data_IF_657267276977
#
_entry.id   IF_657267276977
#
_cell.length_a   1.000
_cell.length_b   1.000
_cell.length_c   1.000
_cell.angle_alpha   90.00
_cell.angle_beta   90.00
_cell.angle_gamma   90.00
#
_symmetry.space_group_name_H-M   'P 1'
#
loop_
_entity.id
_entity.type
_entity.pdbx_description
1 polymer ?
#
# COMPACT_ATOMS: atom_id res chain seq x y z
N UNK A 1 16.67 -5.57 -6.74
CA UNK A 1 18.08 -5.22 -7.30
C UNK A 1 18.05 -3.12 -6.97
N UNK A 2 16.45 -2.76 -7.97
CA UNK A 2 16.25 -1.03 -7.73
C UNK A 2 16.07 -0.52 -6.51
N UNK A 3 15.32 -1.10 -5.51
CA UNK A 3 15.36 -0.25 -4.09
C UNK A 3 16.70 -0.27 -3.80
N UNK A 4 17.67 -1.21 -3.85
CA UNK A 4 18.88 -1.38 -3.15
C UNK A 4 19.74 -0.30 -4.17
N UNK A 5 20.10 -0.18 -5.16
CA UNK A 5 21.02 -0.11 -6.12
C UNK A 5 20.64 1.95 -6.97
N UNK A 6 19.41 2.04 -6.83
CA UNK A 6 18.72 3.08 -6.93
C UNK A 6 18.05 3.92 -5.90
N UNK A 7 16.95 2.88 -5.08
CA UNK A 7 16.29 3.70 -3.91
C UNK A 7 17.26 4.25 -2.79
N UNK A 8 17.74 3.30 -2.10
CA UNK A 8 18.70 3.56 -1.34
C UNK A 8 19.75 5.02 -1.32
N UNK A 9 20.58 5.12 -2.82
CA UNK A 9 21.21 6.50 -2.70
C UNK A 9 20.59 7.64 -2.92
N UNK A 10 19.18 7.31 -3.47
CA UNK A 10 18.47 8.79 -3.27
C UNK A 10 17.60 8.73 -2.29
N UNK A 11 17.31 7.81 -1.49
CA UNK A 11 16.57 8.18 0.05
C UNK A 11 18.00 8.69 0.78
N UNK A 12 19.10 7.92 0.84
CA UNK A 12 19.63 8.38 1.73
C UNK A 12 20.08 10.13 1.20
N UNK A 13 20.49 10.89 -0.11
CA UNK A 13 20.65 11.84 -0.22
C UNK A 13 19.75 12.77 0.27
N UNK A 14 17.82 12.38 0.13
CA UNK A 14 17.14 13.17 0.76
C UNK A 14 17.20 13.56 2.46
N UNK A 15 17.14 12.19 2.33
CA UNK A 15 17.50 12.68 4.41
C UNK A 15 18.61 13.11 4.80
N UNK A 16 19.78 12.94 4.34
CA UNK A 16 20.51 14.13 4.06
C UNK A 16 20.29 15.24 4.04
N UNK A 17 20.02 16.06 2.98
CA UNK A 17 19.33 17.34 2.43
C UNK A 17 18.23 17.59 3.63
N UNK A 18 17.22 16.77 4.42
CA UNK A 18 16.49 17.77 4.97
C UNK A 18 17.20 17.42 6.41
N UNK A 19 18.02 16.60 7.43
CA UNK A 19 19.16 16.62 8.60
C UNK A 19 19.76 18.26 7.99
N UNK A 20 20.46 18.57 7.25
CA UNK A 20 21.11 19.48 7.06
C UNK A 20 20.67 20.76 7.14
N UNK A 21 19.17 20.92 6.28
CA UNK A 21 18.49 22.07 6.51
C UNK A 21 17.71 22.58 7.77
N UNK A 22 17.31 21.79 8.46
CA UNK A 22 16.34 21.21 9.77
C UNK A 22 15.09 21.50 9.25
N UNK A 23 14.61 21.64 7.54
CA UNK A 23 13.38 22.20 7.57
C UNK A 23 12.76 21.32 6.16
N UNK A 24 11.36 21.55 6.33
CA UNK A 24 10.62 20.32 5.52
C UNK A 24 11.07 20.87 4.32
N UNK A 25 10.45 20.31 3.19
CA UNK A 25 11.18 19.89 1.42
C UNK A 25 10.82 21.62 0.93
N UNK A 26 10.16 22.78 1.29
CA UNK A 26 10.38 23.68 0.63
C UNK A 26 11.40 24.80 1.26
N UNK A 27 11.40 25.16 2.42
CA UNK A 27 12.25 25.18 3.00
C UNK A 27 13.96 24.66 3.10
N UNK A 28 13.85 23.25 2.36
CA UNK A 28 15.15 22.33 2.56
C UNK A 28 15.57 23.05 0.61
N UNK A 29 14.91 23.24 0.17
CA UNK A 29 15.19 23.75 -1.22
C UNK A 29 15.08 25.03 -1.51
N UNK A 30 14.53 25.85 -1.05
CA UNK A 30 14.67 27.07 -0.70
C UNK A 30 16.52 27.63 -0.35
N UNK A 31 16.89 26.71 0.88
CA UNK A 31 18.00 26.93 1.84
C UNK A 31 19.55 26.56 1.03
N UNK A 32 19.18 25.23 -0.12
CA UNK A 32 20.27 24.73 -0.79
C UNK A 32 20.37 24.92 -2.01
N UNK A 33 19.51 25.45 -2.80
CA UNK A 33 19.38 26.33 -4.39
C UNK A 33 18.58 27.80 -4.22
N UNK A 34 19.15 28.48 -4.74
CA UNK A 34 18.19 29.52 -5.31
C UNK A 34 17.38 29.48 -6.26
N UNK A 35 18.40 28.69 -7.77
CA UNK A 35 17.38 28.41 -9.08
C UNK A 35 16.43 27.66 -8.66
N UNK A 36 16.61 26.37 -8.05
CA UNK A 36 15.61 25.28 -8.24
C UNK A 36 14.79 25.41 -6.82
N UNK A 37 14.77 26.69 -6.24
CA UNK A 37 13.46 26.43 -5.01
C UNK A 37 12.28 25.74 -5.54
N UNK A 38 11.41 26.38 -6.65
CA UNK A 38 10.34 25.64 -6.79
C UNK A 38 10.62 24.05 -6.98
N UNK A 39 11.53 23.04 -6.58
CA UNK A 39 11.51 22.30 -6.78
C UNK A 39 10.35 21.32 -5.65
N UNK A 40 11.04 22.59 -4.77
CA UNK A 40 10.20 22.24 -3.10
C UNK A 40 8.91 22.04 -2.94
N UNK A 41 7.82 23.22 -3.91
CA UNK A 41 6.57 23.02 -3.95
C UNK A 41 6.35 21.94 -5.19
N UNK A 42 6.91 21.22 -6.15
CA UNK A 42 6.62 19.86 -6.41
C UNK A 42 6.51 18.68 -5.47
N UNK A 43 7.44 18.90 -4.26
CA UNK A 43 7.44 17.99 -3.84
C UNK A 43 6.64 17.71 -2.60
N UNK A 44 5.59 18.53 -2.05
CA UNK A 44 4.29 19.03 -1.72
C UNK A 44 3.51 19.07 -2.42
N UNK A 45 3.17 19.26 -3.76
CA UNK A 45 2.00 19.02 -4.57
C UNK A 45 2.08 17.48 -4.84
N UNK A 46 3.33 16.65 -4.83
CA UNK A 46 3.24 14.58 -4.85
C UNK A 46 2.51 14.33 -4.24
N UNK A 47 2.80 14.61 -2.29
CA UNK A 47 2.14 13.68 -1.54
C UNK A 47 0.58 14.57 -1.44
N UNK A 48 0.33 15.46 -2.17
CA UNK A 48 -1.12 16.13 -2.01
C UNK A 48 -2.06 15.31 -2.85
N UNK A 49 -1.44 15.45 -3.83
CA UNK A 49 -2.48 14.36 -5.22
C UNK A 49 -2.27 12.87 -4.55
N UNK A 50 -1.54 12.31 -3.83
CA UNK A 50 -1.68 11.22 -3.39
C UNK A 50 -2.60 11.27 -2.15
N UNK A 51 -2.47 11.84 -1.25
CA UNK A 51 -3.36 12.00 -0.29
C UNK A 51 -5.00 12.11 -0.63
N UNK A 52 -5.28 12.90 -1.82
CA UNK A 52 -6.19 13.20 -2.22
C UNK A 52 -7.18 11.59 -2.58
N UNK A 53 -6.09 11.07 -3.43
CA UNK A 53 -6.76 9.27 -3.59
C UNK A 53 -6.41 8.00 -2.38
N UNK A 54 -5.66 8.31 -1.85
CA UNK A 54 -5.49 7.49 -0.36
C UNK A 54 -6.62 7.91 0.60
N UNK A 55 -6.82 8.67 0.68
CA UNK A 55 -7.74 9.23 1.56
C UNK A 55 -9.49 8.42 1.46
N UNK A 56 -9.87 8.45 0.00
CA UNK A 56 -10.45 7.85 -0.26
C UNK A 56 -10.38 6.18 -0.58
N UNK A 57 -9.68 5.54 -0.77
CA UNK A 57 -8.82 4.03 0.24
C UNK A 57 -9.02 3.86 1.05
N UNK A 58 -8.75 4.71 1.79
CA UNK A 58 -8.93 4.73 3.44
C UNK A 58 -10.60 4.87 3.82
N UNK A 59 -11.18 5.61 3.42
CA UNK A 59 -12.60 5.47 3.79
C UNK A 59 -13.38 4.33 3.11
N UNK A 60 -13.05 3.56 2.13
CA UNK A 60 -13.34 2.55 1.76
C UNK A 60 -12.74 0.99 2.33
N UNK A 61 -11.62 0.89 3.12
CA UNK A 61 -10.87 0.64 3.95
C UNK A 61 -11.81 0.60 5.19
N UNK A 62 -12.24 1.85 5.75
CA UNK A 62 -13.23 1.90 7.12
C UNK A 62 -14.19 1.95 6.87
N UNK A 63 -14.91 1.59 6.00
CA UNK A 63 -16.82 1.00 5.72
C UNK A 63 -16.71 -0.21 5.36
N UNK A 64 -15.65 -0.70 5.00
CA UNK A 64 -15.50 -2.99 4.92
C UNK A 64 -15.47 -3.23 6.12
N UNK A 65 -14.35 -2.48 6.99
CA UNK A 65 -14.25 -2.76 8.30
C UNK A 65 -15.59 -2.47 9.49
N UNK A 66 -16.34 -1.49 9.22
CA UNK A 66 -17.65 -1.48 9.98
C UNK A 66 -18.57 -2.36 9.31
N UNK A 67 -18.49 -2.98 8.13
CA UNK A 67 -19.65 -3.52 7.74
C UNK A 67 -18.95 -5.14 8.16
N UNK A 68 -18.10 -5.53 7.97
CA UNK A 68 -17.47 -6.82 8.48
C UNK A 68 -17.65 -6.70 10.01
N UNK A 69 -17.66 -6.05 10.72
CA UNK A 69 -17.64 -5.92 12.02
C UNK A 69 -19.38 -6.26 12.59
N UNK A 70 -20.02 -5.26 12.08
CA UNK A 70 -21.51 -5.41 12.36
C UNK A 70 -21.92 -6.52 11.62
N UNK A 71 -21.50 -7.38 11.03
CA UNK A 71 -22.02 -8.88 10.20
C UNK A 71 -21.56 -9.36 11.62
N UNK A 72 -20.64 -9.78 11.82
CA UNK A 72 -19.91 -10.49 12.84
C UNK A 72 -20.77 -9.95 14.28
N UNK A 73 -20.77 -8.99 14.72
CA UNK A 73 -21.16 -8.38 16.04
C UNK A 73 -22.84 -8.92 15.72
N UNK A 74 -24.11 -8.65 15.22
CA UNK A 74 -24.97 -8.49 15.29
C UNK A 74 -25.99 -9.76 14.18
N UNK A 75 -24.95 -10.35 13.33
CA UNK A 75 -25.88 -10.71 12.13
C UNK A 75 -27.06 -10.34 10.93
N UNK A 76 -26.35 -9.31 11.02
CA UNK A 76 -26.95 -8.19 10.02
C UNK A 76 -27.07 -8.44 8.66
N UNK A 77 -26.04 -9.87 8.07
CA UNK A 77 -26.62 -10.21 7.04
C UNK A 77 -28.20 -10.36 6.55
N UNK A 78 -29.27 -10.56 7.71
CA UNK A 78 -30.81 -10.06 7.33
C UNK A 78 -31.32 -9.01 6.92
N UNK A 79 -30.49 -7.98 7.92
CA UNK A 79 -31.42 -6.46 7.77
C UNK A 79 -31.03 -5.59 6.38
N UNK A 80 -29.69 -5.76 5.86
CA UNK A 80 -29.20 -5.45 4.55
C UNK A 80 -29.40 -6.36 3.59
N UNK A 81 -29.79 -7.45 3.32
CA UNK A 81 -30.62 -8.32 2.98
C UNK A 81 -29.74 -9.16 1.28
N UNK A 82 -28.14 -9.17 1.95
CA UNK A 82 -27.54 -9.37 1.41
C UNK A 82 -26.11 -9.80 1.92
N UNK A 83 -25.43 -11.21 1.74
CA UNK A 83 -24.17 -11.50 2.06
C UNK A 83 -22.55 -10.75 1.42
N UNK A 84 -22.03 -9.95 2.25
CA UNK A 84 -21.17 -9.52 2.17
C UNK A 84 -20.28 -9.99 0.59
N UNK A 85 -20.60 -9.63 -0.27
CA UNK A 85 -19.88 -9.99 -1.68
C UNK A 85 -19.19 -9.13 -1.67
N UNK A 86 -17.87 -9.14 -2.15
CA UNK A 86 -17.09 -8.12 -2.64
C UNK A 86 -17.21 -7.44 -3.61
N UNK A 87 -17.99 -7.84 -5.11
CA UNK A 87 -18.43 -7.38 -6.06
C UNK A 87 -19.60 -6.31 -5.79
N UNK A 88 -20.42 -6.45 -4.89
CA UNK A 88 -21.68 -5.88 -4.60
C UNK A 88 -21.11 -5.05 -3.67
N UNK A 89 -20.59 -5.21 -2.72
CA UNK A 89 -20.62 -3.45 -1.61
C UNK A 89 -19.57 -2.83 -2.47
N UNK A 90 -18.41 -3.27 -3.35
CA UNK A 90 -17.64 -2.36 -4.22
C UNK A 90 -18.24 -1.16 -4.84
N UNK A 91 -19.43 -1.97 -5.50
CA UNK A 91 -20.33 -1.64 -6.71
C UNK A 91 -21.54 -0.58 -5.85
N UNK A 92 -22.03 -0.76 -4.76
CA UNK A 92 -22.77 -0.08 -3.97
C UNK A 92 -22.08 1.28 -3.57
N UNK A 93 -20.88 1.07 -3.01
CA UNK A 93 -20.01 2.07 -2.53
C UNK A 93 -19.42 3.10 -4.02
N UNK A 94 -19.26 2.67 -5.14
CA UNK A 94 -18.82 3.79 -6.15
C UNK A 94 -20.68 4.30 -6.23
N UNK A 95 -21.52 3.87 -6.62
CA UNK A 95 -22.66 4.52 -6.69
C UNK A 95 -23.52 5.41 -5.82
N UNK A 96 -23.24 4.92 -4.25
CA UNK A 96 -23.85 5.27 -3.17
C UNK A 96 -22.64 6.86 -2.60
N UNK A 97 -22.56 8.21 -3.54
CA UNK A 97 -21.52 8.96 -2.70
C UNK A 97 -21.67 9.66 -1.36
N UNK A 98 -22.63 9.11 -0.60
CA UNK A 98 -22.93 9.70 0.55
C UNK A 98 -22.27 8.79 1.82
N UNK A 99 -22.22 7.10 1.31
CA UNK A 99 -21.13 6.37 2.05
C UNK A 99 -19.81 6.52 2.06
N UNK A 100 -19.37 6.42 0.83
CA UNK A 100 -17.95 6.85 0.61
C UNK A 100 -17.45 8.13 1.12
N UNK A 101 -18.00 9.23 0.76
CA UNK A 101 -18.12 10.61 1.59
C UNK A 101 -17.66 10.63 3.16
N UNK A 102 -18.55 10.23 3.80
CA UNK A 102 -18.89 10.21 5.01
C UNK A 102 -17.55 9.07 5.47
N UNK A 103 -17.27 8.33 4.88
CA UNK A 103 -15.76 7.40 5.59
C UNK A 103 -14.72 7.87 5.20
N UNK A 104 -14.58 8.52 3.76
CA UNK A 104 -13.32 9.44 3.56
C UNK A 104 -13.25 10.80 4.25
N UNK A 105 -14.33 11.67 5.04
CA UNK A 105 -14.26 12.31 5.78
C UNK A 105 -13.42 11.63 7.46
N UNK A 106 -14.26 10.39 7.47
CA UNK A 106 -14.08 10.28 9.57
C UNK A 106 -12.24 9.47 9.09
N UNK A 107 -11.79 9.01 7.86
CA UNK A 107 -10.45 8.71 7.57
C UNK A 107 -10.15 10.10 7.66
N UNK A 108 -10.30 10.53 7.02
CA UNK A 108 -9.69 12.06 7.01
C UNK A 108 -9.17 12.91 8.39
N UNK A 109 -10.76 12.39 9.68
CA UNK A 109 -10.45 13.06 10.82
C UNK A 109 -9.25 12.54 11.45
N UNK A 110 -9.51 10.72 11.89
CA UNK A 110 -8.58 10.02 11.96
C UNK A 110 -7.11 10.30 11.96
N UNK A 111 -6.76 10.96 10.45
CA UNK A 111 -5.51 11.55 9.93
C UNK A 111 -5.08 12.67 10.94
N UNK A 112 -6.04 13.39 10.65
CA UNK A 112 -5.88 14.84 11.15
C UNK A 112 -5.56 14.87 12.57
N UNK A 113 -6.54 13.84 13.16
CA UNK A 113 -5.74 13.71 15.49
C UNK A 113 -4.84 13.23 15.44
N UNK A 114 -4.72 12.07 14.76
CA UNK A 114 -2.86 11.50 14.99
C UNK A 114 -1.95 12.66 14.76
N UNK A 115 -1.69 12.83 13.45
CA UNK A 115 -0.76 14.36 13.52
C UNK A 115 -0.95 15.48 14.12
N UNK A 116 -2.13 15.97 14.64
CA UNK A 116 -2.14 16.55 15.57
C UNK A 116 -1.36 16.16 16.87
N UNK A 117 -0.91 15.37 16.96
CA UNK A 117 -0.45 14.87 18.74
C UNK A 117 1.19 14.86 18.41
N UNK A 118 1.46 15.36 16.77
CA UNK A 118 3.61 15.24 16.50
C UNK A 118 3.25 14.21 16.02
N UNK A 119 5.17 14.20 16.33
CA UNK A 119 5.60 12.91 15.78
C UNK A 119 5.87 12.31 17.19
N UNK A 120 6.32 12.37 17.92
CA UNK A 120 6.41 11.15 19.38
C UNK A 120 5.20 11.16 19.45
N UNK A 121 3.92 11.84 20.39
CA UNK A 121 3.00 11.70 20.70
C UNK A 121 1.90 11.27 19.88
N UNK A 122 1.98 11.41 18.87
CA UNK A 122 0.98 11.19 17.46
C UNK A 122 1.51 9.43 16.44
N UNK A 123 2.34 10.13 15.68
CA UNK A 123 2.35 9.40 14.43
C UNK A 123 3.45 8.02 15.34
N UNK A 124 4.48 8.26 15.95
CA UNK A 124 5.45 7.10 16.88
C UNK A 124 4.80 6.19 17.59
N UNK A 125 3.69 6.65 18.48
CA UNK A 125 2.46 6.21 19.32
C UNK A 125 1.61 5.17 18.60
N UNK A 126 1.30 5.61 17.36
CA UNK A 126 0.31 4.92 16.14
C UNK A 126 0.72 3.62 15.80
N UNK A 127 2.25 4.35 15.03
CA UNK A 127 2.99 3.39 14.83
C UNK A 127 3.57 2.25 14.91
N UNK A 128 4.12 2.30 16.92
CA UNK A 128 4.41 1.36 17.58
C UNK A 128 3.18 0.42 17.98
N UNK A 129 2.12 0.63 18.02
CA UNK A 129 0.88 -0.45 18.04
C UNK A 129 0.42 -1.10 16.36
N UNK A 130 0.05 -0.23 15.89
CA UNK A 130 0.06 -0.23 14.37
C UNK A 130 0.79 -1.44 13.37
N UNK A 131 1.65 -1.13 13.70
CA UNK A 131 3.26 -2.26 12.65
C UNK A 131 3.28 -3.26 13.08
N UNK A 132 3.18 -3.76 14.69
CA UNK A 132 3.20 -5.04 14.83
C UNK A 132 2.17 -5.64 15.15
N UNK A 133 0.64 -5.14 14.81
CA UNK A 133 -0.80 -5.70 14.46
C UNK A 133 -0.67 -5.59 13.29
N UNK A 134 -0.53 -4.85 11.95
CA UNK A 134 -0.11 -5.03 10.27
C UNK A 134 0.62 -6.67 10.58
N UNK A 135 2.09 -6.42 10.75
CA UNK A 135 2.94 -7.54 11.17
C UNK A 135 1.96 -9.07 10.92
N UNK A 136 1.31 -9.11 12.14
CA UNK A 136 1.00 -10.25 13.13
C UNK A 136 -0.30 -10.72 11.89
N UNK A 137 -1.46 -9.48 11.43
CA UNK A 137 -2.50 -9.68 10.84
C UNK A 137 -1.54 -10.36 9.28
N UNK A 138 -0.68 -9.74 8.87
CA UNK A 138 -0.21 -10.32 7.17
C UNK A 138 0.08 -11.53 7.55
N UNK A 139 1.21 -12.36 8.39
CA UNK A 139 1.17 -13.73 9.17
C UNK A 139 0.19 -14.29 8.83
N UNK A 140 -1.00 -14.09 9.65
CA UNK A 140 -2.49 -15.03 9.61
C UNK A 140 -2.76 -15.43 8.31
N UNK A 141 -3.00 -13.75 7.70
CA UNK A 141 -3.24 -13.96 5.76
C UNK A 141 -2.46 -14.89 4.54
N UNK A 142 -1.04 -15.10 5.41
CA UNK A 142 -0.12 -15.45 4.35
C UNK A 142 -0.04 -17.16 4.98
N UNK A 143 -0.38 -17.62 6.18
CA UNK A 143 -0.71 -18.93 6.46
C UNK A 143 -1.69 -18.98 5.64
N UNK A 144 -3.01 -18.44 6.07
CA UNK A 144 -4.49 -18.88 5.06
C UNK A 144 -4.31 -19.02 3.50
N UNK A 145 -3.73 -18.24 3.18
CA UNK A 145 -3.34 -17.30 1.66
C UNK A 145 -2.79 -19.21 1.11
N UNK A 146 -1.76 -19.27 1.36
CA UNK A 146 -0.75 -20.48 1.13
C UNK A 146 -1.59 -21.86 1.43
N UNK A 147 -2.31 -21.81 2.26
CA UNK A 147 -3.09 -23.44 2.46
C UNK A 147 -4.56 -23.66 1.62
N UNK A 148 -4.87 -22.43 0.59
CA UNK A 148 -6.08 -22.78 0.12
C UNK A 148 -5.83 -23.70 -0.93
N UNK A 149 -6.73 -24.30 -1.32
CA UNK A 149 -6.76 -25.05 -2.73
C UNK A 149 -6.61 -24.40 -4.08
N UNK A 150 -5.35 -24.94 -5.18
CA UNK A 150 -5.06 -24.42 -6.26
C UNK A 150 -4.28 -22.89 -5.56
N UNK A 151 -3.43 -22.71 -4.40
CA UNK A 151 -2.97 -21.32 -4.03
C UNK A 151 -1.50 -21.63 -4.98
N UNK A 152 -1.00 -22.99 -5.06
CA UNK A 152 0.20 -23.44 -5.98
C UNK A 152 0.33 -22.65 -7.08
N UNK A 153 -0.83 -22.10 -7.96
CA UNK A 153 -0.86 -21.61 -9.15
C UNK A 153 -0.17 -20.26 -9.37
N UNK A 154 -0.71 -19.51 -7.87
CA UNK A 154 -0.64 -18.13 -7.55
C UNK A 154 1.25 -18.01 -6.93
N UNK A 155 1.59 -18.70 -6.57
CA UNK A 155 2.97 -18.90 -6.07
C UNK A 155 3.71 -19.16 -7.63
N UNK A 156 3.32 -20.28 -8.01
CA UNK A 156 4.30 -20.32 -9.77
C UNK A 156 4.02 -18.82 -10.18
N UNK A 157 2.96 -18.25 -10.02
CA UNK A 157 3.00 -17.11 -11.25
C UNK A 157 3.82 -15.39 -10.29
N UNK A 158 4.19 -15.93 -9.16
CA UNK A 158 4.69 -14.79 -8.27
C UNK A 158 6.28 -14.94 -8.28
N UNK A 159 6.69 -16.64 -8.41
CA UNK A 159 8.35 -16.85 -8.43
C UNK A 159 9.08 -17.61 -9.96
N UNK A 160 8.16 -17.89 -10.81
CA UNK A 160 8.54 -18.33 -12.00
C UNK A 160 8.73 -17.99 -13.10
N UNK A 161 9.54 -17.10 -13.14
CA UNK A 161 9.65 -16.75 -14.78
C UNK A 161 8.74 -17.34 -15.68
N UNK A 162 8.22 -16.18 -16.69
CA UNK A 162 7.44 -16.82 -18.31
C UNK A 162 5.90 -17.72 -17.61
N UNK A 163 5.71 -18.62 -16.72
CA UNK A 163 4.51 -19.54 -16.06
C UNK A 163 3.40 -18.13 -16.42
N UNK A 164 3.55 -16.77 -16.00
CA UNK A 164 2.15 -15.72 -16.12
C UNK A 164 1.70 -15.99 -17.49
N UNK A 165 3.06 -16.49 -19.11
CA UNK A 165 2.51 -16.78 -20.54
C UNK A 165 1.94 -18.19 -20.46
N UNK A 166 2.68 -19.31 -19.77
CA UNK A 166 2.66 -19.97 -20.24
C UNK A 166 1.06 -20.81 -19.50
N UNK A 167 0.92 -20.16 -18.24
CA UNK A 167 -0.43 -20.74 -17.87
C UNK A 167 -1.40 -20.06 -18.18
N UNK A 168 -1.57 -18.63 -19.20
CA UNK A 168 -2.07 -17.97 -19.93
C UNK A 168 -2.81 -16.94 -18.97
N UNK A 169 -2.47 -16.47 -18.21
CA UNK A 169 -2.48 -15.22 -17.11
C UNK A 169 -2.39 -14.01 -18.21
N UNK A 170 -1.44 -13.75 -18.97
CA UNK A 170 -1.04 -12.77 -19.71
C UNK A 170 -0.68 -13.37 -21.41
N UNK A 171 -1.21 -12.35 -21.96
CA UNK A 171 -0.90 -13.05 -23.70
C UNK A 171 0.63 -13.03 -24.40
N UNK A 172 1.24 -12.24 -23.80
CA UNK A 172 2.88 -11.92 -23.85
C UNK A 172 3.83 -11.36 -22.84
N UNK A 173 4.79 -11.95 -22.61
CA UNK A 173 5.38 -11.64 -22.09
C UNK A 173 6.15 -10.06 -22.24
N UNK A 174 5.92 -8.95 -20.82
CA UNK A 174 6.26 -7.90 -20.91
C UNK A 174 8.15 -7.54 -21.15
N UNK A 175 8.26 -6.44 -22.36
CA UNK A 175 9.56 -6.13 -22.41
C UNK A 175 10.39 -5.96 -21.37
N UNK A 176 11.52 -5.92 -21.19
CA UNK A 176 12.60 -5.55 -19.75
C UNK A 176 12.73 -4.11 -20.18
N UNK A 177 12.38 -3.36 -20.77
CA UNK A 177 12.21 -1.92 -20.54
C UNK A 177 11.06 -1.54 -19.81
N UNK A 178 9.73 -2.56 -20.33
CA UNK A 178 8.75 -2.18 -19.50
C UNK A 178 8.70 -2.91 -18.31
N UNK A 179 9.05 -3.63 -17.78
CA UNK A 179 9.30 -4.02 -16.60
C UNK A 179 10.53 -3.40 -15.33
N UNK A 180 11.41 -2.81 -16.04
CA UNK A 180 12.00 -1.63 -15.17
C UNK A 180 11.69 -0.90 -15.07
N UNK A 181 10.68 -0.39 -16.01
CA UNK A 181 10.04 1.00 -15.51
C UNK A 181 8.69 0.77 -15.10
N UNK A 182 8.23 -0.28 -14.81
CA UNK A 182 7.08 -0.47 -13.60
C UNK A 182 7.42 -1.14 -12.08
N UNK A 183 8.83 -1.44 -12.03
CA UNK A 183 9.47 -1.55 -10.84
C UNK A 183 10.45 -0.77 -10.74
N UNK A 184 10.69 0.36 -11.52
CA UNK A 184 11.15 1.78 -11.07
C UNK A 184 10.07 2.68 -10.68
N UNK A 185 8.85 2.55 -11.25
CA UNK A 185 8.19 3.32 -10.71
C UNK A 185 7.11 2.59 -9.31
N UNK A 186 7.10 1.59 -8.90
CA UNK A 186 6.71 1.16 -7.76
C UNK A 186 8.07 1.09 -6.83
N UNK A 187 9.21 1.11 -6.65
CA UNK A 187 9.69 1.36 -6.37
C UNK A 187 9.44 3.42 -5.56
N UNK A 188 9.99 4.29 -6.17
CA UNK A 188 9.91 5.17 -5.98
C UNK A 188 8.56 5.49 -4.99
N UNK A 189 7.24 4.92 -5.58
CA UNK A 189 5.93 4.78 -4.81
C UNK A 189 6.16 4.54 -3.10
N UNK A 190 6.55 3.19 -3.40
CA UNK A 190 6.55 2.62 -2.21
C UNK A 190 7.45 3.06 -1.12
N UNK A 191 8.60 3.80 -1.60
CA UNK A 191 9.88 3.92 -0.50
C UNK A 191 9.23 5.60 -0.58
N UNK A 192 8.87 6.28 -0.61
CA UNK A 192 8.10 7.47 -1.13
C UNK A 192 9.33 8.24 -1.44
N UNK A 193 9.72 7.87 -2.54
CA UNK A 193 11.22 8.76 -2.95
C UNK A 193 10.49 10.35 -3.96
N UNK A 194 11.53 10.63 -4.37
CA UNK A 194 10.84 12.29 -5.01
C UNK A 194 9.46 13.00 -4.84
N UNK A 195 8.93 12.75 -3.27
CA UNK A 195 7.65 13.49 -3.07
C UNK A 195 8.05 14.59 -1.67
N UNK A 196 9.59 14.84 -1.25
CA UNK A 196 9.50 15.43 -0.12
C UNK A 196 9.57 14.68 1.06
N UNK A 197 8.88 13.74 0.83
CA UNK A 197 8.50 13.17 2.68
C UNK A 197 10.04 12.55 3.40
N UNK A 198 10.55 12.04 2.64
CA UNK A 198 12.18 11.64 2.91
C UNK A 198 13.55 12.68 3.37
N UNK A 199 12.60 14.25 2.33
CA UNK A 199 13.35 15.11 3.19
C UNK A 199 12.62 15.72 4.39
N UNK A 200 11.44 15.62 4.24
CA UNK A 200 10.61 16.11 5.68
C UNK A 200 11.08 14.96 6.98
N UNK A 201 11.24 14.04 6.94
CA UNK A 201 11.76 12.87 8.10
C UNK A 201 13.13 13.28 8.43
N UNK A 202 14.00 13.68 6.91
CA UNK A 202 15.30 14.04 7.63
C UNK A 202 15.46 14.80 8.65
N UNK A 203 14.70 15.63 8.41
CA UNK A 203 14.56 17.14 9.65
C UNK A 203 13.87 17.32 10.43
N UNK A 204 13.44 15.72 10.98
CA UNK A 204 13.32 15.48 12.51
C UNK A 204 14.89 14.27 13.06
N UNK A 205 15.58 13.82 11.83
CA UNK A 205 16.63 13.11 12.70
C UNK A 205 17.26 14.01 12.89
N UNK A 206 18.25 13.20 14.49
CA UNK A 206 19.32 13.61 14.92
C UNK A 206 20.42 13.31 14.47
N UNK A 207 21.29 14.04 15.05
CA UNK A 207 22.74 14.27 14.33
C UNK A 207 23.52 12.81 14.72
N UNK A 208 23.59 11.89 15.30
CA UNK A 208 24.06 10.93 15.73
C UNK A 208 23.46 10.07 14.89
N UNK A 209 22.23 9.93 14.22
CA UNK A 209 22.09 8.89 13.39
C UNK A 209 22.72 8.69 12.08
N UNK A 210 22.77 7.04 11.67
CA UNK A 210 23.69 6.46 10.36
C UNK A 210 22.55 6.64 9.62
N UNK A 211 22.29 7.72 8.86
CA UNK A 211 21.71 7.80 7.35
C UNK A 211 21.43 6.55 6.69
N UNK A 212 22.98 5.95 6.43
CA UNK A 212 23.17 4.66 5.41
C UNK A 212 22.30 3.49 5.89
N UNK A 213 22.66 3.44 7.48
CA UNK A 213 21.78 2.02 7.98
C UNK A 213 19.92 2.09 8.02
N UNK A 214 20.43 3.42 8.48
CA UNK A 214 18.38 3.47 8.59
C UNK A 214 18.12 3.21 7.31
N UNK A 215 18.54 3.97 5.86
CA UNK A 215 17.94 4.10 4.86
C UNK A 215 17.97 2.51 4.15
N UNK A 216 18.82 1.62 4.52
CA UNK A 216 19.26 0.07 4.40
C UNK A 216 18.02 -0.84 5.14
N UNK A 217 17.61 -0.50 6.72
CA UNK A 217 16.79 -1.13 7.38
C UNK A 217 15.14 -0.59 6.77
N UNK A 218 15.01 0.81 6.16
CA UNK A 218 13.87 1.04 5.80
C UNK A 218 13.32 -0.14 4.26
N UNK A 219 14.66 0.19 3.44
CA UNK A 219 14.46 -0.51 2.25
C UNK A 219 14.52 -1.82 2.55
N UNK A 220 15.14 -2.88 3.60
CA UNK A 220 14.98 -3.96 3.65
C UNK A 220 13.52 -4.12 4.38
N UNK A 221 13.22 -3.86 5.06
CA UNK A 221 11.95 -3.43 5.80
C UNK A 221 10.52 -3.92 4.86
N UNK A 222 10.63 -2.79 4.08
CA UNK A 222 9.77 -2.81 3.10
C UNK A 222 9.48 -3.34 1.65
N UNK A 223 10.91 -4.21 1.07
CA UNK A 223 10.90 -5.04 0.78
C UNK A 223 10.46 -6.52 1.22
N UNK A 224 10.70 -7.11 2.52
CA UNK A 224 10.06 -8.11 3.35
C UNK A 224 8.77 -7.76 3.42
N UNK A 225 7.95 -6.35 3.62
CA UNK A 225 6.60 -6.36 3.38
C UNK A 225 5.75 -6.46 2.52
N UNK A 226 6.60 -5.81 1.56
CA UNK A 226 5.72 -6.08 0.29
C UNK A 226 5.99 -7.64 -0.22
N UNK A 227 6.98 -8.25 -0.43
CA UNK A 227 6.80 -9.97 -0.68
C UNK A 227 5.85 -10.60 0.64
N UNK A 228 5.93 -10.27 1.77
CA UNK A 228 5.06 -10.85 2.67
C UNK A 228 3.48 -10.49 2.10
N UNK A 229 3.40 -9.49 1.41
CA UNK A 229 1.63 -8.61 1.39
C UNK A 229 1.69 -9.69 -0.48
N UNK A 230 2.68 -9.63 -1.38
CA UNK A 230 2.09 -10.86 -2.10
C UNK A 230 1.75 -12.11 -1.67
N UNK A 231 2.75 -12.98 -1.05
CA UNK A 231 1.82 -14.35 -0.38
C UNK A 231 0.46 -14.46 0.12
N UNK A 232 0.29 -13.17 1.10
CA UNK A 232 -1.05 -13.13 1.22
C UNK A 232 -2.62 -12.56 0.47
N UNK A 233 -1.75 -12.32 -0.62
CA UNK A 233 -2.97 -11.56 -1.91
C UNK A 233 -2.81 -12.65 -2.66
N UNK A 234 -1.67 -12.96 -3.68
CA UNK A 234 -1.77 -13.22 -4.81
C UNK A 234 -2.45 -15.04 -4.97
N UNK A 235 -1.71 -15.83 -3.82
CA UNK A 235 -2.17 -16.94 -3.38
C UNK A 235 -3.56 -17.17 -3.38
N UNK A 236 -4.38 -16.57 -2.56
CA UNK A 236 -5.62 -16.60 -2.17
C UNK A 236 -6.80 -15.85 -3.45
N UNK A 237 -6.12 -14.91 -3.85
CA UNK A 237 -6.42 -14.24 -5.15
C UNK A 237 -7.06 -15.43 -6.74
N UNK A 238 -5.86 -16.03 -6.85
CA UNK A 238 -5.70 -17.12 -8.07
C UNK A 238 -6.67 -18.52 -7.80
N UNK A 239 -6.50 -18.92 -6.00
CA UNK A 239 -7.54 -19.88 -5.32
C UNK A 239 -8.66 -19.58 -6.18
N UNK A 240 -9.17 -18.34 -5.15
CA UNK A 240 -10.83 -17.82 -5.30
C UNK A 240 -11.01 -17.55 -6.87
N UNK A 241 -10.41 -16.97 -7.88
CA UNK A 241 -10.69 -16.51 -9.13
C UNK A 241 -11.05 -18.28 -9.58
N UNK A 242 -9.91 -19.60 -9.81
CA UNK A 242 -10.15 -20.60 -10.41
C UNK A 242 -11.43 -21.19 -9.46
N UNK A 243 -11.52 -21.41 -8.14
CA UNK A 243 -13.01 -21.83 -7.46
C UNK A 243 -14.19 -21.49 -7.97
N UNK A 244 -14.27 -20.07 -8.37
CA UNK A 244 -15.05 -19.71 -9.27
C UNK A 244 -15.56 -19.78 -10.61
N UNK A 245 -14.20 -20.75 -11.25
CA UNK A 245 -14.27 -20.96 -12.51
C UNK A 245 -13.81 -20.17 -13.50
N UNK A 246 -13.07 -18.61 -12.69
CA UNK A 246 -13.00 -17.90 -13.93
C UNK A 246 -11.46 -18.14 -14.64
N UNK A 247 -11.48 -18.18 -16.06
CA UNK A 247 -10.45 -18.06 -17.03
C UNK A 247 -9.11 -17.27 -16.48
N UNK A 248 -8.04 -17.74 -16.64
CA UNK A 248 -6.94 -17.21 -16.35
C UNK A 248 -6.71 -15.50 -16.80
N UNK A 249 -7.09 -15.48 -18.08
CA UNK A 249 -6.96 -14.83 -18.86
C UNK A 249 -8.25 -13.30 -18.11
N UNK A 250 -8.92 -13.80 -17.38
CA UNK A 250 -9.24 -12.71 -17.07
C UNK A 250 -9.84 -12.42 -15.47
N UNK A 251 -9.09 -13.26 -14.38
CA UNK A 251 -8.48 -13.30 -13.46
C UNK A 251 -7.94 -11.46 -12.80
N UNK A 252 -8.90 -11.03 -12.20
CA UNK A 252 -8.27 -9.63 -11.18
C UNK A 252 -7.36 -9.54 -10.31
N UNK A 253 -5.91 -9.71 -10.77
CA UNK A 253 -4.64 -10.18 -10.33
C UNK A 253 -3.61 -8.26 -10.08
N UNK A 254 -4.39 -7.17 -10.09
CA UNK A 254 -3.97 -5.79 -9.81
C UNK A 254 -5.18 -5.12 -9.11
N UNK A 255 -4.73 -3.64 -9.10
CA UNK A 255 -5.40 -2.83 -8.37
C UNK A 255 -6.54 -2.88 -7.89
N UNK A 256 -7.49 -1.52 -7.24
CA UNK A 256 -8.65 -1.51 -6.34
C UNK A 256 -9.64 -2.58 -6.03
N UNK A 257 -9.63 -3.36 -7.07
CA UNK A 257 -10.83 -4.59 -7.48
C UNK A 257 -10.13 -6.18 -6.80
N UNK A 258 -8.55 -5.69 -6.90
CA UNK A 258 -8.14 -6.77 -6.05
C UNK A 258 -7.92 -7.09 -4.57
N UNK A 259 -8.22 -5.54 -3.96
CA UNK A 259 -8.28 -5.87 -2.53
C UNK A 259 -9.72 -5.94 -2.34
N UNK A 260 -10.87 -5.09 -2.57
CA UNK A 260 -12.04 -4.82 -2.49
C UNK A 260 -13.43 -5.80 -2.92
N UNK A 261 -12.54 -6.60 -4.00
CA UNK A 261 -13.64 -7.65 -4.44
C UNK A 261 -12.88 -9.00 -3.99
N UNK A 262 -11.93 -9.11 -4.71
CA UNK A 262 -10.97 -10.73 -4.56
C UNK A 262 -10.95 -11.06 -2.94
N UNK A 263 -10.01 -10.13 -2.19
CA UNK A 263 -9.76 -10.31 -0.52
C UNK A 263 -11.29 -10.32 -0.05
N UNK A 264 -12.15 -9.73 -0.29
CA UNK A 264 -13.28 -9.53 0.70
C UNK A 264 -14.16 -10.94 0.00
N UNK A 265 -14.08 -11.84 -1.00
CA UNK A 265 -14.71 -13.39 -1.38
C UNK A 265 -13.93 -13.77 -0.81
N UNK A 266 -12.30 -13.68 -0.65
CA UNK A 266 -11.89 -15.19 0.26
C UNK A 266 -11.99 -14.75 1.33
N UNK A 267 -12.16 -13.91 2.23
CA UNK A 267 -12.64 -13.55 3.56
C UNK A 267 -13.95 -14.35 3.44
N UNK A 268 -14.95 -14.16 2.76
CA UNK A 268 -16.28 -14.66 3.24
C UNK A 268 -16.00 -15.87 3.31
N UNK A 269 -15.52 -16.65 2.69
CA UNK A 269 -15.39 -18.31 2.69
C UNK A 269 -14.24 -18.72 3.42
N UNK A 270 -13.62 -18.45 4.18
CA UNK A 270 -13.01 -18.17 5.55
C UNK A 270 -13.60 -18.82 6.70
#
# INVERSE_FOLDING_TARGET
>A
FLAVFVGMPIMVSELAMGRKTGRGVIGAYKKATKKFKWLGWLGVLAPFLIMSFYSVLGGYCLQYMSLNLAELSFGLSGIFGSTITGSATFGSMLTTPFGCVIFTLLFIAICVIIVKGGISGGIEKFNKVGMPALFVMLLIIIIRSVTLPGAEEGLKFMFIPGYAVEAGFIAEAPSFIKVVGSAGGQMFFSLSLAMGAMVTYGSYLSKDESLTKNSLIIVTSDTIIALMAGFAVLPAAVANSMASGIPNNEMVLGGPKLLFITLQDVFSNM
#
